data_IF_230962062672
#
_entry.id   IF_230962062672
#
_cell.length_a   1.000
_cell.length_b   1.000
_cell.length_c   1.000
_cell.angle_alpha   90.00
_cell.angle_beta   90.00
_cell.angle_gamma   90.00
#
_symmetry.space_group_name_H-M   'P 1'
#
loop_
_entity.id
_entity.type
_entity.pdbx_description
1 polymer ?
#
# COMPACT_ATOMS: atom_id res chain seq x y z
N UNK A 1 -18.67 -72.83 -34.83
CA UNK A 1 -19.47 -72.71 -35.86
C UNK A 1 -18.09 -71.88 -36.71
N UNK A 2 -18.40 -72.49 -38.26
CA UNK A 2 -17.22 -72.56 -39.17
C UNK A 2 -16.72 -70.87 -39.34
N UNK A 3 -15.60 -70.94 -39.91
CA UNK A 3 -15.16 -69.80 -40.66
C UNK A 3 -15.99 -69.19 -41.83
N UNK A 4 -15.38 -68.07 -42.81
CA UNK A 4 -14.49 -68.28 -44.06
C UNK A 4 -13.20 -67.26 -43.99
N UNK A 5 -11.86 -67.54 -43.89
CA UNK A 5 -11.14 -67.45 -45.10
C UNK A 5 -10.74 -66.74 -45.50
N UNK A 6 -8.79 -66.56 -45.30
CA UNK A 6 -7.95 -66.51 -46.56
C UNK A 6 -7.79 -65.03 -47.06
N UNK A 7 -6.55 -64.62 -47.31
CA UNK A 7 -5.64 -65.03 -47.57
C UNK A 7 -4.25 -64.43 -47.05
N UNK A 8 -2.77 -64.76 -47.23
CA UNK A 8 -2.21 -64.96 -48.08
C UNK A 8 -0.22 -64.59 -47.96
N UNK A 9 0.20 -65.57 -47.61
CA UNK A 9 1.32 -65.07 -47.22
C UNK A 9 2.35 -65.09 -48.55
N UNK A 10 3.62 -64.24 -47.71
CA UNK A 10 5.38 -64.36 -47.67
C UNK A 10 5.96 -63.61 -48.90
N UNK A 11 6.86 -63.03 -48.36
CA UNK A 11 8.59 -63.15 -48.78
C UNK A 11 8.72 -62.04 -49.32
N UNK A 12 9.64 -61.46 -48.32
CA UNK A 12 11.34 -60.59 -48.45
C UNK A 12 11.60 -59.61 -50.38
N UNK A 13 11.33 -58.09 -50.40
CA UNK A 13 12.49 -57.94 -51.05
C UNK A 13 13.02 -57.12 -50.65
N UNK A 14 14.78 -56.51 -50.53
CA UNK A 14 15.26 -55.18 -49.96
C UNK A 14 15.19 -54.48 -50.56
N UNK A 15 16.56 -53.25 -49.90
CA UNK A 15 16.99 -51.70 -50.75
C UNK A 15 16.86 -50.66 -50.64
N UNK A 16 17.78 -49.87 -50.14
CA UNK A 16 18.43 -48.56 -50.16
C UNK A 16 17.84 -47.77 -49.63
N UNK A 17 18.53 -47.10 -48.77
CA UNK A 17 18.62 -45.93 -48.12
C UNK A 17 18.29 -44.40 -49.22
N UNK A 18 17.50 -43.82 -48.45
CA UNK A 18 17.38 -42.66 -48.94
C UNK A 18 17.03 -41.66 -47.62
N UNK A 19 17.86 -40.90 -46.96
CA UNK A 19 17.39 -39.89 -46.10
C UNK A 19 16.67 -38.65 -46.93
N UNK A 20 15.61 -38.40 -46.13
CA UNK A 20 15.09 -36.86 -45.87
C UNK A 20 15.35 -35.82 -44.69
N UNK A 21 16.40 -35.70 -44.63
CA UNK A 21 16.55 -34.58 -43.62
C UNK A 21 15.07 -33.80 -43.73
N UNK A 22 14.64 -33.98 -42.92
CA UNK A 22 13.36 -32.56 -42.44
C UNK A 22 14.07 -31.52 -41.76
N UNK A 23 14.40 -30.40 -42.57
CA UNK A 23 14.80 -29.31 -41.91
C UNK A 23 13.72 -28.69 -41.27
N UNK A 24 13.90 -28.36 -39.78
CA UNK A 24 13.09 -28.09 -39.29
C UNK A 24 13.59 -26.40 -39.12
N UNK A 25 12.84 -25.57 -40.15
CA UNK A 25 13.75 -24.08 -39.78
C UNK A 25 12.87 -23.55 -38.91
N UNK A 26 12.97 -23.79 -37.56
CA UNK A 26 12.71 -22.86 -36.45
C UNK A 26 12.99 -21.20 -37.00
N UNK A 27 12.59 -20.75 -37.32
CA UNK A 27 12.23 -19.56 -37.56
C UNK A 27 12.27 -18.72 -36.23
N UNK A 28 13.14 -17.97 -35.47
CA UNK A 28 13.05 -17.20 -34.21
C UNK A 28 12.96 -16.34 -34.78
N UNK A 29 12.02 -15.47 -34.81
CA UNK A 29 11.68 -14.37 -34.80
C UNK A 29 11.83 -14.00 -33.87
N UNK A 30 13.34 -13.19 -33.25
CA UNK A 30 13.60 -12.47 -32.38
C UNK A 30 12.77 -10.88 -33.21
N UNK A 31 11.80 -10.85 -32.44
CA UNK A 31 10.74 -9.54 -32.28
C UNK A 31 11.72 -8.53 -31.80
N UNK A 32 12.90 -8.00 -32.20
CA UNK A 32 12.81 -6.53 -31.80
C UNK A 32 12.21 -6.28 -32.07
N UNK A 33 11.08 -5.47 -30.55
CA UNK A 33 10.39 -4.74 -30.20
C UNK A 33 11.56 -3.65 -30.28
N UNK A 34 11.19 -2.62 -31.04
CA UNK A 34 12.17 -1.27 -30.84
C UNK A 34 12.19 -0.68 -29.95
N UNK A 35 12.58 -1.09 -28.49
CA UNK A 35 12.41 -0.84 -27.13
C UNK A 35 12.82 0.56 -27.39
N UNK A 36 12.02 1.23 -26.75
CA UNK A 36 13.41 2.58 -26.32
C UNK A 36 14.60 2.49 -24.84
N UNK A 37 15.73 3.10 -25.36
CA UNK A 37 16.69 3.24 -24.95
C UNK A 37 16.34 3.25 -23.89
N UNK A 38 17.36 2.54 -22.71
CA UNK A 38 16.99 2.03 -20.95
C UNK A 38 17.45 3.66 -20.81
N UNK A 39 16.49 4.39 -19.45
CA UNK A 39 17.08 5.60 -19.32
C UNK A 39 18.53 5.41 -18.60
N UNK A 40 19.66 6.24 -18.42
CA UNK A 40 20.60 6.56 -17.58
C UNK A 40 20.08 6.19 -16.39
N UNK A 41 20.73 5.15 -15.70
CA UNK A 41 21.10 5.08 -13.97
C UNK A 41 22.27 6.15 -13.61
N UNK A 42 22.32 6.80 -12.27
CA UNK A 42 22.75 7.44 -11.79
C UNK A 42 24.37 7.24 -11.56
N UNK A 43 25.51 7.53 -12.09
CA UNK A 43 26.82 7.13 -11.95
C UNK A 43 27.77 6.74 -10.46
N UNK A 44 26.73 7.61 -9.81
CA UNK A 44 27.21 7.97 -8.49
C UNK A 44 25.51 7.41 -7.12
N UNK A 45 26.06 6.22 -7.55
CA UNK A 45 24.73 5.58 -6.51
C UNK A 45 24.97 5.74 -4.52
N UNK A 46 25.78 6.55 -4.45
CA UNK A 46 25.92 7.06 -3.51
C UNK A 46 24.50 7.68 -2.43
N UNK A 47 24.51 7.76 -1.02
CA UNK A 47 23.48 7.99 -0.62
C UNK A 47 22.73 10.00 -1.27
N UNK A 48 24.14 10.15 -1.25
CA UNK A 48 24.28 11.65 -1.35
C UNK A 48 24.08 12.15 -2.76
N UNK A 49 25.04 11.12 -3.62
CA UNK A 49 24.83 11.33 -5.20
C UNK A 49 23.68 10.92 -5.20
N UNK A 50 22.49 10.02 -5.10
CA UNK A 50 21.01 10.12 -5.25
C UNK A 50 20.17 11.35 -4.93
N UNK A 51 20.19 11.51 -3.50
CA UNK A 51 19.59 12.86 -3.16
C UNK A 51 19.75 14.25 -3.60
N UNK A 52 21.29 14.01 -4.23
CA UNK A 52 22.07 15.50 -4.95
C UNK A 52 20.71 15.61 -6.26
N UNK A 53 20.96 13.97 -7.00
CA UNK A 53 19.87 14.04 -8.28
C UNK A 53 18.55 14.16 -7.87
N UNK A 54 17.43 13.61 -7.30
CA UNK A 54 16.75 13.64 -6.42
C UNK A 54 15.95 14.58 -6.30
N UNK A 55 16.20 15.53 -5.94
CA UNK A 55 16.59 16.83 -4.90
C UNK A 55 16.80 18.28 -5.66
N UNK A 56 18.02 17.57 -6.79
CA UNK A 56 18.12 18.96 -7.57
C UNK A 56 16.91 19.25 -9.04
N UNK A 57 17.00 20.03 -10.20
CA UNK A 57 15.92 19.95 -11.14
C UNK A 57 15.61 18.90 -11.62
N UNK A 58 16.50 17.99 -12.38
CA UNK A 58 16.38 17.12 -12.95
C UNK A 58 15.93 16.17 -12.46
N UNK A 59 15.48 16.09 -10.87
CA UNK A 59 15.19 14.84 -10.46
C UNK A 59 13.69 14.57 -10.78
N UNK A 60 12.46 15.10 -10.94
CA UNK A 60 11.91 14.76 -11.35
C UNK A 60 11.37 14.14 -12.97
N UNK A 61 12.45 14.62 -13.93
CA UNK A 61 12.56 13.87 -14.90
C UNK A 61 12.98 12.69 -14.92
N UNK A 62 14.29 12.58 -14.38
CA UNK A 62 14.88 11.43 -13.91
C UNK A 62 14.21 10.21 -13.18
N UNK A 63 12.75 10.41 -12.16
CA UNK A 63 12.19 9.53 -11.67
C UNK A 63 11.30 9.02 -12.70
N UNK A 64 10.96 10.05 -13.29
CA UNK A 64 9.16 10.04 -14.56
C UNK A 64 10.46 8.62 -15.39
N UNK A 65 11.36 8.84 -16.21
CA UNK A 65 12.10 8.55 -16.66
C UNK A 65 11.89 6.76 -16.76
N UNK A 66 12.72 6.81 -15.05
CA UNK A 66 12.76 5.23 -14.66
C UNK A 66 11.77 4.52 -14.33
N UNK A 67 10.29 5.31 -13.61
CA UNK A 67 9.23 4.70 -13.45
C UNK A 67 8.68 4.32 -14.85
N UNK A 68 8.43 5.02 -15.48
CA UNK A 68 7.85 5.28 -16.92
C UNK A 68 8.48 3.55 -17.85
N UNK A 69 9.67 3.38 -18.06
CA UNK A 69 10.72 2.87 -18.59
C UNK A 69 10.10 1.42 -18.45
N UNK A 70 9.89 0.49 -19.90
CA UNK A 70 9.84 -0.88 -19.66
C UNK A 70 10.86 -1.76 -19.72
N UNK A 71 11.31 -2.34 -18.05
CA UNK A 71 12.36 -2.73 -17.64
C UNK A 71 12.34 -4.60 -17.42
N UNK A 72 13.23 -4.59 -18.50
CA UNK A 72 13.51 -6.29 -18.50
C UNK A 72 13.34 -7.17 -17.59
N UNK A 73 13.89 -6.85 -16.52
CA UNK A 73 14.00 -6.91 -15.19
C UNK A 73 12.70 -6.88 -14.07
N UNK A 74 11.92 -6.31 -14.69
CA UNK A 74 10.52 -6.03 -13.63
C UNK A 74 10.47 -4.97 -12.56
N UNK A 75 11.63 -3.76 -13.09
CA UNK A 75 12.53 -2.42 -12.36
C UNK A 75 13.19 -2.68 -11.30
N UNK A 76 13.94 -4.18 -11.70
CA UNK A 76 14.85 -4.19 -10.32
C UNK A 76 15.90 -3.40 -10.61
N UNK A 77 16.86 -2.95 -11.27
CA UNK A 77 18.26 -2.40 -11.78
C UNK A 77 17.62 -0.90 -11.29
N UNK A 78 16.07 -0.39 -11.60
CA UNK A 78 15.86 0.69 -10.99
C UNK A 78 15.50 0.85 -9.18
N UNK A 79 14.89 -0.14 -8.95
CA UNK A 79 14.63 -0.20 -7.88
C UNK A 79 15.75 0.45 -6.57
N UNK A 80 16.86 -0.25 -6.70
CA UNK A 80 18.30 -0.31 -6.23
C UNK A 80 18.62 1.38 -6.19
N UNK A 81 18.19 1.95 -6.75
CA UNK A 81 18.55 3.05 -6.62
C UNK A 81 18.34 4.03 -4.94
N UNK A 82 16.80 2.88 -5.23
CA UNK A 82 16.29 3.96 -3.54
C UNK A 82 16.30 3.24 -2.47
N UNK A 83 16.48 2.23 -2.88
CA UNK A 83 16.59 1.20 -0.91
C UNK A 83 17.46 1.28 0.12
N UNK A 84 18.00 2.12 -0.17
CA UNK A 84 18.71 2.95 0.86
C UNK A 84 18.00 3.52 2.06
N UNK A 85 16.58 4.23 1.25
CA UNK A 85 16.35 5.61 1.69
C UNK A 85 15.13 5.01 3.04
N UNK A 86 14.65 3.93 3.28
CA UNK A 86 13.76 3.26 4.86
C UNK A 86 15.01 3.13 5.82
N UNK A 87 16.28 2.59 5.29
CA UNK A 87 17.20 2.06 6.15
C UNK A 87 18.24 3.15 6.83
N UNK A 88 18.00 4.23 6.07
CA UNK A 88 18.59 5.88 5.89
C UNK A 88 17.44 6.56 7.22
N UNK A 89 16.74 6.81 6.74
CA UNK A 89 15.53 7.05 7.62
C UNK A 89 14.99 7.05 9.03
N UNK A 90 15.50 5.52 9.44
CA UNK A 90 15.31 5.26 10.59
C UNK A 90 16.93 5.67 11.52
N UNK A 91 17.89 6.27 11.03
CA UNK A 91 19.41 6.37 11.55
C UNK A 91 18.94 7.58 12.44
N UNK A 92 19.79 7.40 13.93
CA UNK A 92 19.99 8.14 14.74
C UNK A 92 20.62 9.54 14.56
N UNK A 93 21.72 9.30 13.34
CA UNK A 93 22.45 11.04 12.74
C UNK A 93 21.25 11.99 11.95
N UNK A 94 21.20 12.95 12.24
CA UNK A 94 19.86 13.47 12.05
C UNK A 94 20.13 14.17 10.53
N UNK A 95 21.57 13.78 9.73
CA UNK A 95 21.81 14.21 8.82
C UNK A 95 21.24 13.59 7.91
N UNK A 96 21.33 12.09 8.13
CA UNK A 96 21.06 10.84 7.41
C UNK A 96 19.78 10.39 7.16
N UNK A 97 19.30 11.03 8.33
CA UNK A 97 17.59 10.72 8.21
C UNK A 97 17.33 12.08 7.59
N UNK A 98 17.22 13.09 7.58
CA UNK A 98 16.98 14.62 7.08
C UNK A 98 17.17 13.86 5.36
N UNK A 99 18.27 13.25 5.01
CA UNK A 99 18.41 12.63 3.17
C UNK A 99 17.48 12.51 2.86
N UNK A 100 17.38 11.07 3.72
CA UNK A 100 16.46 10.12 3.38
C UNK A 100 15.35 10.77 3.17
N UNK A 101 14.77 11.51 4.38
CA UNK A 101 13.19 12.01 4.35
C UNK A 101 13.12 13.27 2.53
N UNK A 102 14.35 14.27 2.70
CA UNK A 102 14.39 14.76 1.52
C UNK A 102 14.25 14.03 0.13
N UNK A 103 14.93 12.92 -0.20
CA UNK A 103 14.89 11.80 -1.13
C UNK A 103 13.41 11.23 -1.45
N UNK A 104 12.97 11.15 0.25
CA UNK A 104 11.69 10.32 0.23
C UNK A 104 10.18 11.41 -0.54
N UNK A 105 10.67 12.62 0.24
CA UNK A 105 9.57 13.47 -0.61
C UNK A 105 9.28 13.80 -2.12
N UNK A 106 10.92 13.97 -2.80
CA UNK A 106 10.97 13.81 -4.49
C UNK A 106 10.14 13.03 -4.60
N UNK A 107 10.06 11.69 -4.24
CA UNK A 107 9.39 10.35 -5.11
C UNK A 107 8.16 10.71 -4.45
N UNK A 108 7.83 10.83 -2.90
CA UNK A 108 6.26 11.49 -2.79
C UNK A 108 5.34 12.92 -3.83
N UNK A 109 6.12 13.71 -3.76
CA UNK A 109 6.03 14.93 -5.20
C UNK A 109 5.76 14.26 -6.54
N UNK A 110 6.46 13.58 -6.90
CA UNK A 110 6.43 12.86 -7.92
C UNK A 110 5.00 12.03 -8.28
N UNK A 111 4.80 10.96 -7.56
CA UNK A 111 3.56 10.04 -7.37
C UNK A 111 2.50 10.84 -7.25
N UNK A 112 2.55 11.85 -6.15
CA UNK A 112 1.10 12.76 -5.96
C UNK A 112 0.68 13.77 -7.64
N UNK A 113 1.76 14.40 -8.16
CA UNK A 113 1.96 14.78 -9.20
C UNK A 113 1.45 13.97 -10.33
N UNK A 114 2.24 13.29 -10.81
CA UNK A 114 2.11 12.57 -11.84
C UNK A 114 1.08 11.01 -11.76
N UNK A 115 0.30 10.90 -10.82
CA UNK A 115 -0.29 9.59 -10.61
C UNK A 115 -1.64 8.87 -11.66
N UNK A 116 -1.97 9.72 -12.37
CA UNK A 116 -3.29 9.45 -13.11
C UNK A 116 -2.35 8.59 -13.84
N UNK A 117 -1.31 9.77 -14.89
CA UNK A 117 -0.27 9.18 -15.74
C UNK A 117 0.24 7.48 -15.68
N UNK A 118 0.47 7.49 -14.28
CA UNK A 118 1.11 6.34 -13.64
C UNK A 118 -0.08 4.97 -14.01
N UNK A 119 -0.79 5.22 -13.51
CA UNK A 119 -2.55 4.68 -13.38
C UNK A 119 -2.43 3.61 -15.15
N UNK A 120 -1.81 4.59 -16.20
CA UNK A 120 -2.87 4.37 -17.63
C UNK A 120 -1.69 4.41 -18.70
N UNK A 121 -0.08 3.63 -18.01
CA UNK A 121 1.03 3.77 -19.37
C UNK A 121 0.31 3.17 -20.20
N UNK A 122 0.81 3.97 -21.52
CA UNK A 122 0.39 3.00 -22.90
C UNK A 122 1.14 2.22 -23.01
N UNK A 123 0.82 0.89 -23.43
CA UNK A 123 1.59 -0.52 -23.50
C UNK A 123 0.71 -1.06 -24.95
N UNK A 124 1.22 -2.29 -25.52
CA UNK A 124 0.87 -2.75 -26.65
C UNK A 124 1.41 -2.09 -27.57
N UNK A 125 0.60 -2.60 -29.09
CA UNK A 125 1.09 -2.37 -30.38
C UNK A 125 0.04 -0.96 -31.10
N UNK A 126 1.21 -0.23 -30.72
CA UNK A 126 0.76 1.20 -31.34
C UNK A 126 0.19 2.18 -30.22
N UNK A 127 0.42 1.63 -29.02
CA UNK A 127 0.63 2.15 -27.79
C UNK A 127 -1.60 2.28 -26.93
N UNK A 128 -2.03 1.27 -27.83
CA UNK A 128 -3.40 0.70 -27.55
C UNK A 128 -3.95 0.28 -26.49
N UNK A 129 -2.73 -0.14 -25.48
CA UNK A 129 -3.32 -0.54 -24.12
C UNK A 129 -2.43 0.10 -23.14
N UNK A 130 -3.52 -0.09 -22.11
CA UNK A 130 -2.46 0.41 -20.72
C UNK A 130 -2.20 -0.24 -19.98
N UNK A 131 -1.48 -0.12 -18.91
CA UNK A 131 -0.94 -0.58 -17.70
C UNK A 131 -0.48 0.33 -16.85
N UNK A 132 -0.57 -0.09 -15.60
CA UNK A 132 -0.13 0.68 -14.58
C UNK A 132 1.31 0.70 -14.17
N UNK A 133 2.04 1.38 -13.39
CA UNK A 133 3.62 1.08 -12.94
C UNK A 133 3.54 0.56 -12.30
N UNK A 134 2.77 -0.25 -11.51
CA UNK A 134 2.66 -1.87 -10.26
C UNK A 134 2.52 -2.74 -11.41
N UNK A 135 2.18 -2.92 -12.51
CA UNK A 135 1.53 -3.76 -13.72
C UNK A 135 3.04 -3.93 -14.75
N UNK A 136 3.46 -3.08 -15.00
CA UNK A 136 5.15 -2.71 -15.39
C UNK A 136 6.60 -3.08 -15.20
N UNK A 137 6.30 -2.50 -13.96
CA UNK A 137 7.81 -2.10 -12.78
C UNK A 137 7.34 -2.73 -11.64
N UNK A 138 7.04 -3.85 -11.17
CA UNK A 138 6.27 -4.64 -9.61
C UNK A 138 7.99 -4.33 -9.26
N UNK A 139 8.70 -5.06 -9.20
CA UNK A 139 10.08 -4.12 -8.02
C UNK A 139 10.09 -2.72 -8.12
N UNK A 140 10.06 -2.01 -8.87
CA UNK A 140 10.28 -0.31 -8.71
C UNK A 140 9.09 -0.03 -8.17
N UNK A 141 8.01 0.11 -7.90
CA UNK A 141 6.49 0.05 -7.45
C UNK A 141 6.89 -0.37 -5.89
N UNK A 142 7.39 -1.33 -5.67
CA UNK A 142 7.50 -2.45 -4.26
C UNK A 142 8.68 -1.34 -3.16
N UNK A 143 9.77 -0.91 -4.17
CA UNK A 143 10.96 0.12 -3.64
C UNK A 143 10.41 1.11 -3.71
N UNK A 144 9.37 1.96 -4.32
CA UNK A 144 9.01 3.21 -3.84
C UNK A 144 8.15 3.36 -2.41
N UNK A 145 7.23 2.00 -2.62
CA UNK A 145 6.31 1.59 -1.33
C UNK A 145 7.28 1.32 0.08
N UNK A 146 8.50 1.06 -0.13
CA UNK A 146 9.55 0.63 0.58
C UNK A 146 9.86 2.34 1.61
N UNK A 147 10.71 2.81 0.36
CA UNK A 147 11.69 4.15 0.64
C UNK A 147 10.23 5.33 1.79
N UNK A 148 8.45 4.81 1.03
CA UNK A 148 7.84 5.72 1.89
C UNK A 148 7.13 5.45 3.21
N UNK A 149 7.56 4.43 3.40
CA UNK A 149 6.82 3.60 4.58
C UNK A 149 7.21 4.49 5.76
N UNK A 150 8.25 5.11 6.09
CA UNK A 150 9.08 5.79 7.62
C UNK A 150 8.16 6.79 7.29
N UNK A 151 7.49 7.70 6.38
CA UNK A 151 6.53 8.73 6.01
C UNK A 151 5.51 8.82 5.80
N UNK A 152 5.24 7.76 6.10
CA UNK A 152 3.55 7.95 6.15
C UNK A 152 2.86 9.05 7.35
N UNK A 153 3.11 8.82 8.33
CA UNK A 153 2.58 9.91 9.86
C UNK A 153 2.83 11.36 9.09
N UNK A 154 3.92 12.24 8.27
CA UNK A 154 3.32 13.39 8.12
C UNK A 154 2.78 13.60 6.83
N UNK A 155 2.56 12.59 5.82
CA UNK A 155 0.95 12.50 5.31
C UNK A 155 -0.17 12.86 5.70
N UNK A 156 -0.05 12.40 6.72
CA UNK A 156 -1.74 12.97 7.54
C UNK A 156 -1.52 13.73 8.54
N UNK A 157 -0.42 14.86 8.54
CA UNK A 157 -0.07 16.11 9.01
C UNK A 157 0.46 15.60 10.54
N UNK A 158 0.69 14.27 11.01
CA UNK A 158 1.72 14.14 12.13
C UNK A 158 3.29 13.91 11.51
N UNK A 159 3.14 15.28 11.91
CA UNK A 159 5.13 15.36 11.86
C UNK A 159 6.02 14.73 12.87
N UNK A 160 5.71 14.08 13.93
CA UNK A 160 6.46 14.08 15.11
C UNK A 160 7.41 13.22 14.79
N UNK A 161 8.79 13.21 14.78
CA UNK A 161 9.88 12.75 14.84
C UNK A 161 10.06 12.30 13.56
N UNK A 162 9.89 13.19 12.24
CA UNK A 162 9.85 12.21 10.99
C UNK A 162 11.21 14.35 10.36
N UNK A 163 11.93 13.67 10.20
CA UNK A 163 13.13 14.39 9.68
C UNK A 163 13.07 15.03 8.00
N UNK A 164 13.20 15.95 7.06
CA UNK A 164 13.28 16.14 6.11
C UNK A 164 12.05 16.09 5.08
N UNK A 165 11.01 15.46 5.89
CA UNK A 165 9.85 14.94 5.20
C UNK A 165 9.07 16.37 5.30
N UNK A 166 8.16 17.05 4.04
CA UNK A 166 7.33 18.06 4.42
C UNK A 166 6.14 17.81 4.01
N UNK A 167 4.82 18.94 4.42
CA UNK A 167 3.57 18.59 3.37
C UNK A 167 3.86 19.39 1.98
N UNK A 168 3.13 17.99 1.42
CA UNK A 168 2.75 17.85 -0.07
C UNK A 168 2.64 19.05 -0.41
N UNK A 169 1.56 19.93 -0.18
CA UNK A 169 0.61 20.92 -0.50
C UNK A 169 1.12 21.94 0.42
N UNK A 170 1.77 23.30 0.06
CA UNK A 170 2.13 24.72 0.88
C UNK A 170 1.15 25.12 1.26
N UNK A 171 -0.24 25.06 0.64
CA UNK A 171 -1.82 25.26 1.13
C UNK A 171 -1.88 24.70 2.35
N UNK A 172 -1.21 23.89 2.67
CA UNK A 172 -1.86 23.06 4.34
C UNK A 172 -2.01 22.03 4.48
N UNK A 173 -2.64 21.04 5.52
CA UNK A 173 -2.69 19.69 5.62
C UNK A 173 -3.79 19.48 4.91
N UNK A 174 -4.98 19.75 4.67
CA UNK A 174 -6.14 19.11 4.13
C UNK A 174 -5.68 19.12 2.83
N UNK A 175 -5.04 20.09 2.06
CA UNK A 175 -4.16 19.84 0.59
C UNK A 175 -3.42 19.02 0.20
N UNK A 176 -2.40 18.45 1.39
CA UNK A 176 -1.12 17.74 1.50
C UNK A 176 -1.55 16.15 1.75
N UNK A 177 -3.10 15.96 2.68
CA UNK A 177 -3.92 14.89 2.52
C UNK A 177 -4.71 14.51 1.04
N UNK A 178 -5.29 15.49 0.22
CA UNK A 178 -5.40 15.45 -0.82
C UNK A 178 -4.31 14.92 -1.52
N UNK A 179 -3.77 15.45 -2.24
CA UNK A 179 -2.09 15.07 -2.94
C UNK A 179 -1.34 13.73 -2.60
N UNK A 180 -1.84 13.55 -0.93
CA UNK A 180 -1.63 12.21 -1.10
C UNK A 180 -2.25 10.80 -1.96
N UNK A 181 -3.28 11.03 -2.36
CA UNK A 181 -4.24 10.32 -3.37
C UNK A 181 -3.65 9.64 -4.29
N UNK A 182 -3.42 10.01 -5.07
CA UNK A 182 -2.69 9.75 -6.34
C UNK A 182 -1.36 8.55 -6.06
N UNK A 183 -0.72 9.02 -5.33
CA UNK A 183 0.37 8.33 -4.42
C UNK A 183 0.23 6.95 -3.67
N UNK A 184 -0.75 6.95 -2.82
CA UNK A 184 -1.64 5.95 -2.36
C UNK A 184 -2.17 4.77 -3.46
N UNK A 185 -2.75 5.52 -4.42
CA UNK A 185 -3.76 4.52 -5.82
C UNK A 185 -2.31 3.79 -6.40
N UNK A 186 -1.19 4.60 -6.82
CA UNK A 186 -0.02 4.39 -7.50
C UNK A 186 0.28 3.36 -6.77
N UNK A 187 0.79 3.47 -5.54
CA UNK A 187 1.35 2.32 -4.64
C UNK A 187 1.06 1.00 -4.39
N UNK A 188 -0.39 1.12 -4.79
CA UNK A 188 -1.57 -0.10 -4.65
C UNK A 188 -1.57 -0.71 -6.05
N UNK A 189 -0.48 -0.24 -7.16
CA UNK A 189 -1.01 -0.97 -8.15
C UNK A 189 -0.23 -2.32 -8.34
N UNK A 190 1.07 -2.70 -7.63
CA UNK A 190 0.95 -4.20 -7.00
C UNK A 190 0.63 -4.68 -6.07
N UNK A 191 0.39 -5.52 -5.80
CA UNK A 191 -0.51 -6.34 -4.94
C UNK A 191 0.45 -6.68 -3.64
N UNK A 192 1.87 -6.93 -3.90
CA UNK A 192 2.59 -6.89 -2.62
C UNK A 192 2.73 -5.60 -1.81
N UNK A 193 3.22 -4.29 -3.16
CA UNK A 193 2.92 -3.36 -2.20
C UNK A 193 1.90 -2.66 -1.82
N UNK A 194 0.58 -2.76 -2.03
CA UNK A 194 -0.55 -2.36 -1.59
C UNK A 194 -0.63 -3.13 -0.13
N UNK A 195 -0.65 -5.10 -0.09
CA UNK A 195 -0.38 -5.42 1.51
C UNK A 195 0.42 -4.73 2.56
N UNK A 196 2.17 -4.44 1.93
CA UNK A 196 2.37 -4.13 2.65
C UNK A 196 2.56 -2.72 3.29
N UNK A 197 1.64 -1.41 2.23
CA UNK A 197 1.65 -0.01 2.27
C UNK A 197 -0.25 0.10 3.67
N UNK A 198 -1.11 -0.55 2.90
CA UNK A 198 -2.02 -0.97 3.89
C UNK A 198 -2.04 -1.54 5.09
N UNK A 199 -1.03 -2.64 5.05
CA UNK A 199 -0.28 -3.40 6.61
C UNK A 199 0.18 -2.24 7.27
N UNK A 200 1.14 -1.57 7.34
CA UNK A 200 1.55 -0.13 7.38
C UNK A 200 0.61 0.55 8.32
N UNK A 201 -0.36 1.60 7.16
CA UNK A 201 -1.18 2.10 7.50
C UNK A 201 -1.90 1.94 8.60
N UNK A 202 -2.25 0.69 9.02
CA UNK A 202 -3.31 -0.36 9.84
C UNK A 202 -2.55 -0.14 11.56
N UNK A 203 -1.14 -0.46 11.09
CA UNK A 203 -0.31 -0.57 12.25
C UNK A 203 -0.02 0.96 13.25
N UNK A 204 -0.67 2.27 12.38
CA UNK A 204 -0.10 3.37 12.51
C UNK A 204 -1.62 3.86 13.01
N UNK A 205 -2.63 3.71 12.58
CA UNK A 205 -4.23 3.59 12.72
C UNK A 205 -4.54 3.41 14.57
N UNK A 206 -4.20 1.81 14.33
CA UNK A 206 -4.34 1.60 15.40
C UNK A 206 -3.28 2.06 16.92
N UNK A 207 -2.13 2.72 16.35
CA UNK A 207 -1.69 3.39 17.22
C UNK A 207 -2.12 4.78 17.74
N UNK A 208 -2.20 5.46 17.01
CA UNK A 208 -3.16 6.45 17.06
C UNK A 208 -4.78 6.01 18.16
N UNK A 209 -5.50 5.21 17.34
CA UNK A 209 -6.04 5.07 18.68
C UNK A 209 -5.92 5.00 19.76
N UNK A 210 -4.98 3.76 20.35
CA UNK A 210 -4.59 3.66 21.38
C UNK A 210 -3.98 4.26 22.27
N UNK A 211 -3.19 5.49 20.93
CA UNK A 211 -2.71 6.94 21.86
C UNK A 211 -3.84 7.61 22.22
N UNK A 212 -4.79 8.00 21.97
CA UNK A 212 -6.26 8.61 22.01
C UNK A 212 -6.94 8.04 23.20
N UNK A 213 -6.61 7.23 23.20
CA UNK A 213 -7.51 6.07 24.48
C UNK A 213 -6.46 6.12 25.83
N UNK A 214 -5.37 6.35 25.52
CA UNK A 214 -4.40 6.68 26.77
C UNK A 214 -3.94 7.81 26.98
N UNK A 215 -4.62 8.92 26.23
CA UNK A 215 -4.07 10.03 26.82
C UNK A 215 -5.91 10.44 27.60
N UNK A 216 -6.00 11.24 28.19
CA UNK A 216 -7.56 12.37 28.67
C UNK A 216 -7.56 12.83 27.41
N UNK A 217 -8.88 12.65 26.74
CA UNK A 217 -9.60 12.91 26.06
C UNK A 217 -9.58 14.24 25.13
N UNK A 218 -8.06 15.28 25.11
CA UNK A 218 -8.88 16.49 24.81
C UNK A 218 -7.98 17.59 23.36
N UNK A 219 -7.49 16.44 22.63
CA UNK A 219 -7.43 16.84 21.55
C UNK A 219 -8.10 16.53 20.06
N UNK A 220 -8.21 15.18 19.81
CA UNK A 220 -8.53 14.37 19.35
C UNK A 220 -7.70 14.05 17.50
N UNK A 221 -6.54 15.09 17.57
CA UNK A 221 -5.86 14.94 16.68
C UNK A 221 -5.21 13.29 16.20
N UNK A 222 -5.14 12.83 16.97
CA UNK A 222 -4.84 11.10 16.93
C UNK A 222 -5.40 10.44 15.78
N UNK A 223 -7.42 10.49 16.69
CA UNK A 223 -8.26 10.23 15.70
C UNK A 223 -8.22 10.73 14.10
N UNK A 224 -7.98 12.32 14.13
CA UNK A 224 -7.70 13.07 13.06
C UNK A 224 -6.47 12.19 11.82
N UNK A 225 -5.38 12.07 12.65
CA UNK A 225 -4.44 11.34 11.74
C UNK A 225 -5.19 9.98 11.43
N UNK A 226 -5.65 9.04 12.27
CA UNK A 226 -6.46 7.48 12.01
C UNK A 226 -7.08 7.72 10.81
N UNK A 227 -8.15 8.73 10.68
CA UNK A 227 -9.18 8.89 9.81
C UNK A 227 -8.73 9.18 8.53
N UNK A 228 -7.52 10.25 8.28
CA UNK A 228 -6.83 10.24 7.01
C UNK A 228 -6.53 9.28 6.07
N UNK A 229 -5.68 8.62 7.23
CA UNK A 229 -4.59 7.29 6.51
C UNK A 229 -5.26 6.24 6.29
N UNK A 230 -6.44 5.69 6.96
CA UNK A 230 -7.14 4.95 6.53
C UNK A 230 -8.09 5.15 5.44
N UNK A 231 -8.11 6.52 5.64
CA UNK A 231 -8.88 7.31 3.99
C UNK A 231 -8.30 6.79 2.69
N UNK A 232 -7.13 7.11 2.97
CA UNK A 232 -5.86 7.02 2.12
C UNK A 232 -5.52 5.28 1.27
N UNK A 233 -5.34 4.74 2.52
CA UNK A 233 -5.23 3.32 2.51
C UNK A 233 -6.46 2.20 1.71
N UNK A 234 -7.87 3.23 2.25
CA UNK A 234 -8.81 2.44 1.37
C UNK A 234 -8.85 3.03 0.34
N UNK A 235 -8.59 4.26 -0.50
CA UNK A 235 -8.77 4.21 -1.61
C UNK A 235 -7.65 3.54 -2.32
N UNK A 236 -6.26 3.15 -1.71
CA UNK A 236 -5.08 3.10 -2.63
C UNK A 236 -5.33 1.07 -2.98
N UNK A 237 -6.33 0.62 -1.48
CA UNK A 237 -6.44 -1.22 -1.46
C UNK A 237 -7.66 -1.08 -2.19
N UNK A 238 -8.73 0.09 -3.20
CA UNK A 238 -9.30 -0.72 -4.08
C UNK A 238 -8.73 -0.83 -6.04
N UNK A 239 -7.33 -0.97 -5.62
CA UNK A 239 -6.35 -1.15 -6.66
C UNK A 239 -5.90 -2.49 -6.63
N UNK A 240 -5.27 -2.88 -5.44
CA UNK A 240 -4.60 -3.71 -5.26
C UNK A 240 -6.21 -5.22 -4.46
N UNK A 241 -7.22 -4.75 -4.32
CA UNK A 241 -7.50 -5.82 -3.49
C UNK A 241 -7.18 -6.08 -2.15
N UNK A 242 -5.77 -5.11 -1.97
CA UNK A 242 -5.37 -5.66 -0.54
C UNK A 242 -6.35 -5.31 0.90
N UNK A 243 -6.52 -6.19 2.21
CA UNK A 243 -6.87 -6.16 3.08
C UNK A 243 -7.01 -5.22 3.54
N UNK A 244 -8.22 -3.75 4.02
CA UNK A 244 -8.19 -2.61 4.63
C UNK A 244 -9.45 -2.62 6.00
N UNK A 245 -9.25 -2.40 6.87
CA UNK A 245 -10.27 -2.25 7.84
C UNK A 245 -11.11 -1.40 7.63
N UNK A 246 -12.90 -1.69 7.04
CA UNK A 246 -14.06 -1.01 6.44
C UNK A 246 -14.30 0.41 7.78
N UNK A 247 -14.41 1.50 7.73
CA UNK A 247 -14.74 2.44 8.20
C UNK A 247 -15.88 2.10 9.57
N UNK A 248 -16.43 1.00 9.44
CA UNK A 248 -17.76 0.71 9.92
C UNK A 248 -16.80 -0.36 11.73
N UNK A 249 -15.82 -1.23 10.61
CA UNK A 249 -15.32 -1.95 11.58
C UNK A 249 -14.12 -1.19 12.42
N UNK A 250 -13.34 0.14 11.84
CA UNK A 250 -12.61 0.93 12.45
C UNK A 250 -13.23 1.47 13.65
N UNK A 251 -14.54 2.18 13.34
CA UNK A 251 -15.18 3.12 14.62
C UNK A 251 -15.31 1.79 15.88
N UNK A 252 -15.73 0.79 15.28
CA UNK A 252 -16.10 -0.42 16.39
C UNK A 252 -14.60 -0.46 16.95
N UNK A 253 -13.99 -1.03 16.53
CA UNK A 253 -12.54 -1.44 16.98
C UNK A 253 -12.09 0.09 18.15
N UNK A 254 -12.10 1.30 17.61
CA UNK A 254 -12.01 2.41 18.22
C UNK A 254 -13.03 2.88 19.54
N UNK A 255 -14.16 1.99 19.41
CA UNK A 255 -14.97 2.20 20.67
C UNK A 255 -14.53 1.20 21.89
N UNK A 256 -14.29 -0.41 21.00
CA UNK A 256 -13.65 -1.14 22.43
C UNK A 256 -12.23 -0.83 22.81
N UNK A 257 -11.67 -0.32 21.80
CA UNK A 257 -9.90 0.55 22.51
C UNK A 257 -10.64 1.74 23.74
N UNK A 258 -10.92 2.58 23.50
CA UNK A 258 -11.50 3.71 23.80
C UNK A 258 -12.03 3.43 25.41
N UNK A 259 -13.41 2.65 25.60
CA UNK A 259 -14.12 2.46 26.40
C UNK A 259 -13.20 1.27 27.42
N UNK A 260 -12.02 0.31 26.65
CA UNK A 260 -11.01 -0.29 27.40
C UNK A 260 -10.40 0.42 28.28
N UNK A 261 -10.16 1.40 27.89
CA UNK A 261 -9.18 1.90 28.65
C UNK A 261 -10.18 3.08 29.69
N UNK A 262 -10.95 3.72 29.45
CA UNK A 262 -11.91 4.27 30.00
C UNK A 262 -12.42 3.20 31.71
N UNK A 263 -12.69 2.20 31.30
CA UNK A 263 -13.31 1.20 32.48
C UNK A 263 -11.90 0.93 33.13
N UNK A 264 -10.45 0.50 32.66
CA UNK A 264 -9.53 0.70 33.31
C UNK A 264 -9.07 1.68 34.29
N UNK A 265 -9.21 2.97 34.17
CA UNK A 265 -9.18 4.17 34.84
C UNK A 265 -10.64 4.58 35.85
N UNK A 266 -11.32 3.23 35.68
CA UNK A 266 -12.29 3.67 36.69
C UNK A 266 -13.77 4.14 36.42
N UNK A 267 -13.57 4.91 34.74
CA UNK A 267 -14.18 6.57 34.35
C UNK A 267 -15.84 5.53 33.85
N UNK A 268 -15.68 4.31 33.87
CA UNK A 268 -16.82 3.96 32.91
C UNK A 268 -17.18 2.87 33.42
N UNK A 269 -18.22 2.02 33.45
CA UNK A 269 -18.58 0.85 33.74
C UNK A 269 -19.25 -0.37 32.86
N UNK A 270 -18.93 -1.57 32.42
CA UNK A 270 -19.73 -2.64 31.84
C UNK A 270 -20.35 -3.21 32.44
N UNK A 271 -20.95 -3.72 31.25
CA UNK A 271 -22.27 -4.86 32.56
C UNK A 271 -21.17 -6.04 32.78
N UNK A 272 -21.81 -7.05 33.45
CA UNK A 272 -20.87 -8.26 34.05
C UNK A 272 -20.89 -9.07 32.61
N UNK A 273 -21.76 -9.35 31.98
CA UNK A 273 -21.94 -9.80 30.62
C UNK A 273 -20.51 -10.25 30.15
N UNK A 274 -20.06 -8.73 29.75
CA UNK A 274 -19.32 -8.51 28.71
C UNK A 274 -17.69 -8.44 29.14
N UNK A 275 -17.77 -8.74 30.81
CA UNK A 275 -16.99 -9.09 31.28
C UNK A 275 -15.88 -10.12 31.34
N UNK A 276 -14.95 -10.36 31.46
CA UNK A 276 -14.09 -11.48 31.64
C UNK A 276 -13.19 -11.42 32.51
N UNK A 277 -12.80 -12.19 33.79
CA UNK A 277 -11.47 -11.75 34.65
C UNK A 277 -11.40 -10.50 35.25
N UNK A 278 -12.53 -9.42 35.55
CA UNK A 278 -12.16 -8.10 35.81
C UNK A 278 -11.86 -6.95 34.54
N UNK A 279 -11.65 -8.01 33.26
CA UNK A 279 -11.16 -6.45 32.16
C UNK A 279 -12.46 -6.84 31.10
N UNK A 280 -12.48 -6.02 30.33
CA UNK A 280 -14.10 -5.95 28.62
C UNK A 280 -13.31 -7.27 28.03
N UNK A 281 -14.38 -7.62 27.75
CA UNK A 281 -13.59 -9.03 26.50
C UNK A 281 -13.76 -8.15 25.47
N UNK A 282 -13.04 -8.81 24.44
CA UNK A 282 -12.77 -8.42 22.53
C UNK A 282 -13.85 -8.64 22.10
N UNK A 283 -13.94 -7.92 20.61
CA UNK A 283 -15.19 -8.36 19.77
C UNK A 283 -15.48 -9.92 19.61
N UNK A 284 -14.18 -10.20 19.46
CA UNK A 284 -13.99 -11.96 19.42
C UNK A 284 -14.30 -12.82 20.10
N UNK A 285 -13.73 -12.57 21.74
CA UNK A 285 -14.46 -13.30 22.98
C UNK A 285 -15.72 -13.09 22.90
N UNK A 286 -16.17 -11.97 22.60
CA UNK A 286 -17.83 -11.99 22.57
C UNK A 286 -18.90 -12.70 21.76
N UNK A 287 -18.40 -12.74 20.56
CA UNK A 287 -18.72 -13.85 19.62
C UNK A 287 -18.32 -15.22 20.08
N UNK A 288 -17.34 -16.03 21.05
CA UNK A 288 -16.90 -17.06 20.61
C UNK A 288 -17.97 -17.31 21.91
N UNK A 289 -17.89 -16.44 23.03
CA UNK A 289 -18.19 -17.12 24.18
C UNK A 289 -19.84 -16.63 24.49
N UNK A 290 -20.33 -15.75 23.41
CA UNK A 290 -21.83 -14.83 23.79
C UNK A 290 -22.91 -15.69 22.56
N UNK A 291 -22.12 -15.63 21.63
CA UNK A 291 -22.71 -15.47 20.09
C UNK A 291 -23.01 -14.43 19.32
N UNK A 292 -23.01 -14.39 17.95
CA UNK A 292 -23.14 -13.82 16.72
C UNK A 292 -24.06 -12.39 17.53
N UNK A 293 -25.41 -13.02 18.02
CA UNK A 293 -26.47 -12.25 18.20
C UNK A 293 -26.30 -11.16 19.54
N UNK A 294 -25.19 -11.21 20.19
CA UNK A 294 -24.74 -10.62 21.45
C UNK A 294 -23.75 -9.86 21.10
N UNK A 295 -22.79 -9.52 19.83
CA UNK A 295 -22.02 -8.62 18.95
C UNK A 295 -22.86 -7.12 19.25
N UNK A 296 -23.99 -7.16 18.38
CA UNK A 296 -24.55 -6.07 18.13
C UNK A 296 -24.96 -5.12 19.63
N UNK A 297 -25.83 -5.96 20.55
CA UNK A 297 -25.60 -5.53 22.19
C UNK A 297 -24.18 -4.78 22.58
N UNK A 298 -23.18 -6.00 22.58
CA UNK A 298 -22.33 -5.56 22.71
C UNK A 298 -21.62 -3.82 21.96
N UNK A 299 -21.52 -4.02 20.63
CA UNK A 299 -21.46 -1.87 20.30
C UNK A 299 -22.21 -1.45 20.74
N UNK A 300 -23.52 -1.96 20.53
CA UNK A 300 -24.76 -0.76 21.03
C UNK A 300 -23.72 -0.02 22.78
N UNK A 301 -23.92 -0.98 23.50
CA UNK A 301 -23.20 -0.99 25.01
C UNK A 301 -21.86 -0.45 25.02
N UNK A 302 -20.94 -0.49 24.11
CA UNK A 302 -19.66 0.21 24.06
C UNK A 302 -19.79 1.88 23.29
N UNK A 303 -20.80 1.89 22.83
CA UNK A 303 -21.00 3.41 22.10
C UNK A 303 -21.41 4.47 23.40
N UNK A 304 -22.55 3.66 24.13
CA UNK A 304 -22.96 4.49 25.41
C UNK A 304 -21.68 4.85 26.03
N UNK A 305 -20.95 3.61 26.58
CA UNK A 305 -19.57 4.24 27.45
C UNK A 305 -18.89 5.40 26.76
N UNK A 306 -18.61 5.09 25.85
CA UNK A 306 -17.68 6.15 24.59
C UNK A 306 -18.44 7.62 24.59
N UNK A 307 -19.58 7.93 24.72
CA UNK A 307 -20.85 8.35 25.07
C UNK A 307 -20.51 9.36 26.25
N UNK A 308 -20.55 8.22 27.29
CA UNK A 308 -20.23 9.02 28.70
C UNK A 308 -19.02 9.25 29.20
N UNK A 309 -17.70 9.10 28.43
CA UNK A 309 -16.68 9.27 28.67
C UNK A 309 -16.40 10.76 27.83
N UNK A 310 -17.00 11.09 26.78
CA UNK A 310 -17.41 12.42 26.07
C UNK A 310 -16.23 11.83 24.45
N UNK A 311 -15.92 10.69 24.07
CA UNK A 311 -15.33 10.40 23.33
C UNK A 311 -16.03 9.98 22.02
N UNK A 312 -17.44 10.09 22.01
CA UNK A 312 -18.18 9.46 20.68
C UNK A 312 -17.92 10.89 19.71
N UNK A 313 -17.92 12.57 20.04
CA UNK A 313 -18.05 13.54 19.11
C UNK A 313 -16.57 13.54 18.75
N UNK A 314 -15.39 12.88 19.30
CA UNK A 314 -14.19 12.62 18.55
C UNK A 314 -14.05 11.69 17.45
N UNK A 315 -14.77 10.47 17.73
CA UNK A 315 -15.07 9.05 16.93
C UNK A 315 -15.83 9.39 15.40
N UNK A 316 -17.11 10.75 16.11
CA UNK A 316 -17.74 10.84 14.66
C UNK A 316 -17.04 12.17 13.86
N UNK A 317 -16.17 12.97 14.47
CA UNK A 317 -15.76 14.49 13.96
C UNK A 317 -14.41 14.11 13.20
N UNK A 318 -13.86 13.43 14.38
CA UNK A 318 -12.17 13.38 13.34
C UNK A 318 -11.89 11.87 12.91
N UNK A 319 -12.13 10.93 13.85
CA UNK A 319 -11.84 9.44 12.42
C UNK A 319 -12.90 9.33 11.61
N UNK A 320 -14.31 9.35 11.70
CA UNK A 320 -15.22 9.38 10.85
C UNK A 320 -15.15 10.44 9.74
N UNK A 321 -15.08 11.85 10.34
CA UNK A 321 -15.24 13.01 9.74
C UNK A 321 -13.69 12.99 8.68
N UNK A 322 -12.91 13.09 8.76
CA UNK A 322 -11.31 12.97 8.06
C UNK A 322 -11.89 12.03 7.02
N UNK A 323 -11.88 10.50 7.48
CA UNK A 323 -11.88 9.95 6.66
C UNK A 323 -12.62 10.02 5.37
N UNK A 324 -14.06 10.41 5.71
CA UNK A 324 -15.52 10.83 4.84
C UNK A 324 -14.70 12.08 3.92
N UNK A 325 -13.93 12.68 4.64
CA UNK A 325 -12.92 13.70 3.52
C UNK A 325 -12.56 13.45 2.97
N UNK A 326 -11.61 12.59 3.15
CA UNK A 326 -10.77 11.90 2.48
C UNK A 326 -11.04 11.21 1.27
N UNK A 327 -12.21 10.36 1.59
CA UNK A 327 -13.05 9.49 0.41
C UNK A 327 -13.73 9.84 -0.58
N UNK A 328 -14.04 11.24 0.17
CA UNK A 328 -15.12 12.25 -0.99
C UNK A 328 -16.68 11.45 -0.70
N UNK A 329 -16.70 10.47 0.12
CA UNK A 329 -18.12 10.16 0.77
C UNK A 329 -18.38 11.15 2.03
N UNK A 330 -19.55 12.26 1.64
CA UNK A 330 -20.80 12.75 3.12
C UNK A 330 -22.14 11.97 2.68
#
# INVERSE_FOLDING_TARGET
MLRPNRYGSSWRWGWRKFGAAILAISIFTTMTACGSTPPSLPTDTSPAGVHKLLTGTAGQDFIDSVATYDWPDDGAEAAAVFDWIARDAASTDATTATRAGQTAQAIANYLSTRGDELLELSSGWFGLSHQTVGSRNPELARSFTESLLPFLKPLVCDSNGTLGFDLLDPAGCDASVQAAKPMFAVLNTDERSGRTLTGAASTDVDRWVQSYADGAPTSGADLAFAGRLLGLASLGAQRSGAPVRSLHDEVQQAQYVIATAAIARKQAAMWPEFMVEGRLMSPEEVRTKLGVTRVDEYYGALDNLVLAVGAHRAIRDQLRGEYEKVTGHQ
#
